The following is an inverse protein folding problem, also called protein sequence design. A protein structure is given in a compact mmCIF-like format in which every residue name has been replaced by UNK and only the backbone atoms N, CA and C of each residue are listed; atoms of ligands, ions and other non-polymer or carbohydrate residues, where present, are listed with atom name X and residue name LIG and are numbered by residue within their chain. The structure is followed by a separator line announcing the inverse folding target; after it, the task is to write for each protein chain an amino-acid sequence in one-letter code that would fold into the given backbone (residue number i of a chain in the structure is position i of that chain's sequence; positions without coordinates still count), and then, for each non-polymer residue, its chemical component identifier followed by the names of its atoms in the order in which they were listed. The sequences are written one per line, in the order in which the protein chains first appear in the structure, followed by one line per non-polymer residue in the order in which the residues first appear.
data_IF_181299582513
#
_entry.id   IF_181299582513
#
_cell.length_a   1.000
_cell.length_b   1.000
_cell.length_c   1.000
_cell.angle_alpha   90.00
_cell.angle_beta   90.00
_cell.angle_gamma   90.00
#
_symmetry.space_group_name_H-M   'P 1'
#
loop_
_entity.id
_entity.type
_entity.pdbx_description
1 polymer ?
#
# COMPACT_ATOMS: atom_id res chain seq x y z
N UNK A 1 -2.24 17.18 9.63
CA UNK A 1 -2.67 16.67 8.21
C UNK A 1 -0.98 16.26 7.49
N UNK A 2 0.15 17.46 7.23
CA UNK A 2 1.23 17.41 6.83
C UNK A 2 1.75 15.45 7.16
N UNK A 3 1.53 15.44 8.30
CA UNK A 3 2.71 14.44 8.82
C UNK A 3 2.30 12.74 8.44
N UNK A 4 0.38 12.84 8.52
CA UNK A 4 -0.03 11.76 7.83
C UNK A 4 -0.05 11.41 6.59
N UNK A 5 0.00 12.22 5.54
CA UNK A 5 0.39 12.44 4.11
C UNK A 5 1.75 12.55 4.03
N UNK A 6 2.46 13.06 4.71
CA UNK A 6 4.40 12.21 4.07
C UNK A 6 4.44 10.57 5.25
N UNK A 7 3.63 10.37 5.96
CA UNK A 7 3.41 9.04 6.33
C UNK A 7 3.06 8.04 5.18
N UNK A 8 1.99 8.10 4.22
CA UNK A 8 1.44 7.64 3.18
C UNK A 8 2.25 7.24 1.87
N UNK A 9 2.40 8.79 1.77
CA UNK A 9 3.44 8.98 0.65
C UNK A 9 5.10 8.30 0.58
N UNK A 10 5.98 8.01 2.19
CA UNK A 10 6.33 7.49 2.38
C UNK A 10 6.01 6.04 2.48
N UNK A 11 5.28 5.11 2.28
CA UNK A 11 4.83 3.73 2.48
C UNK A 11 4.80 3.38 1.05
N UNK A 12 4.07 4.35 0.68
CA UNK A 12 3.60 4.20 -1.37
C UNK A 12 5.22 4.27 -1.82
N UNK A 13 5.77 5.09 -1.32
CA UNK A 13 7.53 4.86 -1.88
C UNK A 13 8.08 4.41 -1.61
N UNK A 14 7.90 3.74 -0.64
CA UNK A 14 8.85 2.17 -0.11
C UNK A 14 8.39 0.91 -1.05
N UNK A 15 7.19 0.85 -1.30
CA UNK A 15 6.65 -0.18 -1.72
C UNK A 15 7.15 -0.40 -3.27
N UNK A 16 7.08 1.20 -3.59
CA UNK A 16 7.51 1.40 -5.17
C UNK A 16 8.77 1.07 -5.42
N UNK A 17 9.60 1.31 -4.58
CA UNK A 17 11.33 0.75 -4.58
C UNK A 17 11.22 -0.97 -3.93
N UNK A 18 10.04 -1.28 -3.20
CA UNK A 18 10.40 -3.00 -2.91
C UNK A 18 10.31 -3.88 -4.21
N UNK A 19 9.12 -3.18 -5.27
CA UNK A 19 8.28 -3.37 -6.18
C UNK A 19 10.25 -3.66 -7.48
N UNK A 20 10.81 -2.43 -7.10
CA UNK A 20 12.19 -2.31 -8.07
C UNK A 20 12.63 -3.36 -8.05
N UNK A 21 13.14 -3.71 -6.48
CA UNK A 21 14.18 -5.12 -6.51
C UNK A 21 13.53 -6.13 -7.11
N UNK A 22 12.24 -6.58 -7.35
CA UNK A 22 11.88 -7.59 -8.01
C UNK A 22 12.20 -7.92 -9.32
N UNK A 23 13.21 -6.95 -9.70
CA UNK A 23 13.73 -7.47 -10.77
C UNK A 23 14.68 -8.69 -10.96
N UNK A 24 14.16 -9.99 -11.85
CA UNK A 24 15.04 -11.07 -12.05
C UNK A 24 16.14 -10.89 -12.52
N UNK A 25 17.04 -10.54 -11.82
CA UNK A 25 18.94 -10.73 -12.34
C UNK A 25 19.57 -11.61 -11.54
N UNK A 26 18.95 -12.45 -10.41
CA UNK A 26 19.84 -13.34 -9.96
C UNK A 26 19.40 -14.80 -10.32
N UNK A 27 19.31 -15.04 -11.43
CA UNK A 27 19.48 -16.11 -12.35
C UNK A 27 20.61 -17.04 -12.93
N UNK A 28 21.27 -17.38 -12.60
CA UNK A 28 22.91 -18.21 -12.93
C UNK A 28 22.01 -18.94 -14.30
N UNK A 29 21.01 -19.42 -14.12
CA UNK A 29 20.89 -20.25 -15.57
C UNK A 29 19.42 -19.36 -16.53
N UNK A 30 19.15 -18.33 -16.26
CA UNK A 30 18.36 -18.01 -16.92
C UNK A 30 16.46 -18.11 -16.12
N UNK A 31 16.74 -19.13 -15.58
CA UNK A 31 15.49 -19.62 -14.80
C UNK A 31 15.07 -19.11 -13.25
N UNK A 32 14.10 -18.16 -13.31
CA UNK A 32 13.79 -17.63 -11.71
C UNK A 32 13.61 -18.76 -10.89
N UNK A 33 13.69 -18.41 -9.30
CA UNK A 33 13.03 -19.41 -8.52
C UNK A 33 11.94 -20.47 -8.54
N UNK A 34 10.72 -19.86 -9.48
CA UNK A 34 9.87 -20.27 -9.57
C UNK A 34 9.85 -21.60 -11.31
N UNK A 35 11.01 -21.79 -11.57
CA UNK A 35 11.09 -22.81 -12.70
C UNK A 35 10.86 -21.71 -13.91
N UNK A 36 11.02 -22.07 -15.48
CA UNK A 36 10.50 -21.62 -16.39
C UNK A 36 8.83 -21.13 -16.70
N UNK A 37 8.36 -19.64 -16.53
CA UNK A 37 7.16 -19.30 -16.63
C UNK A 37 6.55 -19.48 -17.29
N UNK A 38 5.57 -20.63 -17.17
CA UNK A 38 4.37 -21.13 -18.30
C UNK A 38 3.19 -19.56 -18.15
N UNK A 39 2.53 -19.58 -19.31
CA UNK A 39 1.58 -18.49 -19.97
C UNK A 39 0.47 -18.52 -18.66
N UNK A 40 0.32 -19.67 -17.83
CA UNK A 40 -0.75 -19.69 -17.19
C UNK A 40 -0.15 -19.53 -15.74
N UNK A 41 0.90 -19.11 -14.95
CA UNK A 41 1.71 -18.92 -14.17
C UNK A 41 1.61 -17.37 -14.16
N UNK A 42 2.19 -16.88 -15.24
CA UNK A 42 1.87 -15.32 -15.66
C UNK A 42 0.98 -14.45 -15.52
N UNK A 43 -0.32 -15.87 -16.61
CA UNK A 43 -1.70 -14.75 -16.21
C UNK A 43 -2.27 -14.59 -14.53
N UNK A 44 -2.12 -15.70 -13.90
CA UNK A 44 -2.60 -15.56 -12.75
C UNK A 44 -2.31 -15.06 -11.69
N UNK A 45 -0.70 -14.81 -11.44
CA UNK A 45 0.05 -13.45 -11.30
C UNK A 45 -0.57 -11.89 -11.82
N UNK A 46 -0.45 -11.95 -12.73
CA UNK A 46 -0.68 -10.49 -12.90
C UNK A 46 -2.53 -10.99 -12.05
N UNK A 47 -2.99 -11.55 -12.58
CA UNK A 47 -5.06 -11.21 -12.00
C UNK A 47 -4.62 -10.63 -10.55
N UNK A 48 -3.56 -11.59 -9.36
CA UNK A 48 -3.45 -11.34 -8.53
C UNK A 48 -2.98 -9.65 -8.13
N UNK A 49 -2.15 -9.25 -8.58
CA UNK A 49 -1.71 -8.21 -8.71
C UNK A 49 -2.78 -6.68 -8.95
N UNK A 50 -3.50 -6.94 -9.58
CA UNK A 50 -4.96 -6.77 -10.46
C UNK A 50 -5.56 -6.29 -9.19
N UNK A 51 -5.91 -7.22 -8.92
CA UNK A 51 -7.06 -7.31 -7.33
C UNK A 51 -6.34 -6.52 -6.14
N UNK A 52 -5.00 -7.01 -5.78
CA UNK A 52 -4.35 -6.98 -4.76
C UNK A 52 -4.26 -5.27 -4.97
N UNK A 53 -3.74 -4.66 -5.81
CA UNK A 53 -3.97 -3.06 -6.09
C UNK A 53 -5.35 -2.01 -5.47
N UNK A 54 -6.69 -2.93 -6.19
CA UNK A 54 -7.86 -2.83 -5.93
C UNK A 54 -8.27 -2.87 -4.65
N UNK A 55 -8.32 -3.63 -4.10
CA UNK A 55 -8.48 -3.97 -2.73
C UNK A 55 -7.52 -3.22 -1.63
N UNK A 56 -6.44 -3.03 -2.21
CA UNK A 56 -5.79 -2.24 -0.96
C UNK A 56 -6.04 -0.57 -1.31
N UNK A 57 -6.16 -0.27 -2.43
CA UNK A 57 -6.56 1.20 -2.40
C UNK A 57 -8.18 1.24 -1.53
N UNK A 58 -8.71 0.33 -2.05
CA UNK A 58 -10.19 0.39 -0.93
C UNK A 58 -10.08 0.40 0.45
N UNK A 59 -8.59 -0.45 1.20
CA UNK A 59 -9.21 -0.66 2.51
C UNK A 59 -8.29 0.47 2.93
N UNK A 60 -7.36 1.12 2.06
CA UNK A 60 -6.56 2.31 2.60
C UNK A 60 -7.17 3.50 2.70
N UNK A 61 -8.43 3.50 1.51
CA UNK A 61 -9.23 4.90 1.82
C UNK A 61 -10.18 4.54 3.04
N UNK A 62 -11.01 3.26 3.34
CA UNK A 62 -11.74 2.97 4.23
C UNK A 62 -10.56 3.09 5.86
N UNK A 63 -9.76 3.07 5.74
CA UNK A 63 -8.63 3.33 6.91
C UNK A 63 -8.03 4.63 7.16
N UNK A 64 -8.22 5.52 6.13
CA UNK A 64 -8.20 7.18 6.02
C UNK A 64 -9.53 8.00 6.83
N UNK A 65 -10.31 7.35 6.21
CA UNK A 65 -11.72 7.93 6.16
C UNK A 65 -11.97 7.65 8.02
N UNK A 66 -11.86 6.60 8.59
CA UNK A 66 -12.24 6.08 10.11
C UNK A 66 -11.55 6.69 11.15
N UNK A 67 -9.64 7.05 10.41
CA UNK A 67 -8.78 8.07 11.26
C UNK A 67 -9.14 9.49 11.25
N UNK A 68 -9.59 10.25 10.14
CA UNK A 68 -10.57 11.08 10.33
C UNK A 68 -11.20 11.93 11.32
N UNK A 69 -12.38 10.46 11.22
CA UNK A 69 -13.64 11.02 11.95
C UNK A 69 -12.95 10.59 13.29
N UNK A 70 -12.17 9.70 13.51
CA UNK A 70 -11.27 9.94 15.28
C UNK A 70 -10.73 10.85 15.51
N UNK A 71 -10.03 11.66 14.68
CA UNK A 71 -9.23 12.89 14.94
C UNK A 71 -10.14 13.84 14.98
N UNK A 72 -11.68 14.26 14.38
CA UNK A 72 -12.01 15.40 14.06
C UNK A 72 -13.25 14.91 15.64
N UNK A 73 -13.60 14.01 16.39
CA UNK A 73 -13.77 14.07 17.63
C UNK A 73 -12.99 14.20 18.64
N UNK A 74 -11.49 13.74 18.66
CA UNK A 74 -10.79 14.39 19.91
C UNK A 74 -10.48 15.81 19.83
N UNK A 75 -10.76 16.87 18.70
CA UNK A 75 -10.10 17.81 18.07
C UNK A 75 -11.92 18.45 18.93
N UNK A 76 -13.03 18.47 18.92
CA UNK A 76 -14.37 18.57 19.35
C UNK A 76 -14.14 18.89 20.58
N UNK A 77 -13.66 17.57 21.27
CA UNK A 77 -13.77 17.69 22.92
C UNK A 77 -12.48 18.50 23.13
N UNK A 78 -11.41 18.28 22.87
CA UNK A 78 -10.55 19.31 23.75
C UNK A 78 -10.55 21.09 23.25
N UNK A 79 -11.68 21.29 22.06
CA UNK A 79 -11.85 23.00 21.40
C UNK A 79 -13.02 22.98 22.95
N UNK A 80 -13.91 22.21 23.01
CA UNK A 80 -14.88 21.95 24.69
C UNK A 80 -14.17 22.64 25.91
N UNK A 81 -13.13 21.92 26.15
CA UNK A 81 -12.15 22.02 27.32
C UNK A 81 -11.62 23.45 26.69
N UNK A 82 -11.31 23.87 25.47
CA UNK A 82 -10.48 25.01 26.08
C UNK A 82 -11.31 26.18 26.10
N UNK A 83 -12.75 26.55 25.85
CA UNK A 83 -13.31 27.25 26.04
C UNK A 83 -13.82 27.32 27.70
N UNK A 84 -13.27 29.28 27.94
CA UNK A 84 -13.33 29.46 29.76
C UNK A 84 -14.76 29.56 29.59
#
# INVERSE_FOLDING_TARGET
MLIAGRRLVAVALGLILSFGFAAPALAADGEGLAGRPSDATITFFCFGVMIFFVAFVIIASVIQGRLDSRKERARADLERLRRP
#
